data_IF_495735089182
#
_entry.id   IF_495735089182
#
_cell.length_a   1.000
_cell.length_b   1.000
_cell.length_c   1.000
_cell.angle_alpha   90.00
_cell.angle_beta   90.00
_cell.angle_gamma   90.00
#
_symmetry.space_group_name_H-M   'P 1'
#
loop_
_entity.id
_entity.type
_entity.pdbx_description
1 polymer ?
#
# COMPACT_ATOMS: atom_id res chain seq x y z
N UNK A 1 2.95 -5.25 -0.12
CA UNK A 1 3.63 -4.83 -1.87
C UNK A 1 3.34 -2.94 -1.17
N UNK A 2 2.78 -2.16 -1.23
CA UNK A 2 2.47 -0.83 -1.36
C UNK A 2 3.14 -0.22 0.31
N UNK A 3 2.57 -1.31 1.42
CA UNK A 3 3.38 -0.74 2.94
C UNK A 3 4.93 -1.01 2.54
N UNK A 4 5.14 -2.27 2.17
CA UNK A 4 6.81 -2.38 2.36
C UNK A 4 7.54 -1.13 1.31
N UNK A 5 7.01 -0.94 -0.07
CA UNK A 5 7.58 -0.02 -0.55
C UNK A 5 7.54 1.43 -0.24
N UNK A 6 6.73 1.48 0.81
CA UNK A 6 6.86 3.16 2.05
C UNK A 6 7.54 3.32 2.62
N UNK A 7 7.63 1.77 3.42
CA UNK A 7 8.74 1.87 4.48
C UNK A 7 10.22 1.58 4.14
N UNK A 8 10.30 0.76 2.56
CA UNK A 8 11.84 0.82 2.45
C UNK A 8 12.38 2.54 1.51
N UNK A 9 11.37 3.73 0.70
CA UNK A 9 11.85 4.39 0.80
C UNK A 9 12.41 5.17 1.49
N UNK A 10 13.68 6.17 0.82
CA UNK A 10 14.42 6.96 1.72
C UNK A 10 14.94 6.32 2.80
N UNK A 11 15.31 5.23 2.80
CA UNK A 11 15.77 4.16 3.70
C UNK A 11 15.27 3.71 4.97
N UNK A 12 13.65 4.21 4.59
CA UNK A 12 12.83 4.12 5.74
C UNK A 12 13.01 5.40 6.89
N UNK A 13 13.57 6.51 6.05
CA UNK A 13 13.19 7.95 6.51
C UNK A 13 12.15 8.64 6.53
N UNK A 14 11.66 8.05 4.98
CA UNK A 14 10.52 9.45 4.55
C UNK A 14 9.11 9.26 5.38
N UNK A 15 8.88 7.50 5.43
CA UNK A 15 7.30 7.89 5.92
C UNK A 15 7.41 6.53 7.37
N UNK A 16 6.73 7.36 8.27
CA UNK A 16 6.22 6.27 9.73
C UNK A 16 5.03 5.92 9.33
N UNK A 17 4.82 4.53 8.83
CA UNK A 17 3.86 4.02 8.11
C UNK A 17 3.17 2.66 9.78
N UNK A 18 1.73 2.98 9.49
CA UNK A 18 0.81 2.78 10.47
C UNK A 18 0.25 2.09 9.85
N UNK A 19 -0.33 0.56 10.54
CA UNK A 19 -0.90 -0.42 9.69
C UNK A 19 -2.28 -0.04 10.48
N UNK A 20 -3.84 0.39 9.35
CA UNK A 20 -4.79 0.71 10.08
C UNK A 20 -5.62 -0.48 10.04
N UNK A 21 -5.76 -1.50 9.49
CA UNK A 21 -6.48 -3.23 8.99
C UNK A 21 -7.02 -3.27 10.55
N UNK A 22 -6.07 -3.08 11.56
CA UNK A 22 -6.73 -3.50 12.75
C UNK A 22 -6.99 -2.64 13.75
N UNK A 23 -7.24 -1.43 13.48
CA UNK A 23 -7.57 -0.16 14.31
C UNK A 23 -8.64 -0.83 15.37
N UNK A 24 -9.69 -0.95 14.68
CA UNK A 24 -10.87 -1.07 15.26
C UNK A 24 -10.48 -1.91 16.52
N UNK A 25 -10.25 -2.96 16.38
CA UNK A 25 -9.65 -4.08 17.18
C UNK A 25 -8.64 -3.48 18.93
N UNK A 26 -7.75 -2.51 17.95
CA UNK A 26 -6.94 -1.62 18.80
C UNK A 26 -7.67 -0.82 19.76
N UNK A 27 -8.92 -0.66 18.82
CA UNK A 27 -9.91 0.82 19.79
C UNK A 27 -10.72 0.14 20.85
N UNK A 28 -11.17 -0.89 20.18
CA UNK A 28 -12.24 -1.97 21.39
C UNK A 28 -10.97 -2.31 22.58
N UNK A 29 -9.66 -2.80 22.39
CA UNK A 29 -8.81 -3.13 23.39
C UNK A 29 -8.52 -2.03 24.20
N UNK A 30 -8.31 -1.32 23.72
CA UNK A 30 -8.09 0.14 24.55
C UNK A 30 -9.15 0.65 25.15
N UNK A 31 -10.29 0.01 25.01
CA UNK A 31 -11.65 0.67 25.87
C UNK A 31 -11.77 0.13 26.50
N UNK A 32 -12.11 -1.61 26.50
CA UNK A 32 -11.61 -2.58 27.43
C UNK A 32 -10.61 -2.38 28.70
N UNK A 33 -9.51 -1.69 28.36
CA UNK A 33 -8.50 -1.58 29.10
C UNK A 33 -9.04 -0.10 29.81
N UNK A 34 -9.75 0.45 29.56
CA UNK A 34 -9.86 1.97 30.16
C UNK A 34 -11.07 1.52 31.38
N UNK A 35 -11.88 0.89 30.26
CA UNK A 35 -13.00 0.51 31.81
C UNK A 35 -12.18 -0.62 33.04
N UNK A 36 -11.83 -1.26 32.51
CA UNK A 36 -11.08 -2.07 33.86
C UNK A 36 -9.97 -1.50 34.69
N UNK A 37 -9.48 -0.35 34.27
CA UNK A 37 -8.40 0.40 34.90
C UNK A 37 -9.15 1.09 35.80
N UNK A 38 -10.68 1.87 35.27
CA UNK A 38 -11.09 3.22 36.06
C UNK A 38 -12.15 2.09 36.96
N UNK A 39 -12.28 0.88 36.83
CA UNK A 39 -13.02 -0.08 37.96
C UNK A 39 -11.36 -0.55 38.91
N UNK A 40 -10.75 -0.51 38.51
CA UNK A 40 -9.03 -1.00 39.27
C UNK A 40 -8.98 0.83 40.14
N UNK A 41 -9.73 1.51 39.69
CA UNK A 41 -8.80 2.70 40.26
C UNK A 41 -7.30 3.06 40.33
N UNK A 42 -6.85 2.59 39.11
CA UNK A 42 -5.31 2.65 38.76
C UNK A 42 -4.76 3.64 37.81
N UNK A 43 -4.40 5.09 38.18
CA UNK A 43 -3.89 5.94 37.63
C UNK A 43 -3.13 6.49 36.46
N UNK A 44 -2.18 4.86 36.03
CA UNK A 44 -1.51 4.99 35.02
C UNK A 44 -1.98 5.34 33.78
N UNK A 45 -1.28 6.55 33.35
CA UNK A 45 -2.01 7.25 31.26
C UNK A 45 -1.33 6.44 30.55
N UNK A 46 -2.48 5.85 30.01
CA UNK A 46 -2.44 5.05 28.51
C UNK A 46 -1.38 6.35 27.41
N UNK A 47 -0.63 5.45 26.82
CA UNK A 47 0.26 6.41 25.89
C UNK A 47 -0.95 6.33 24.29
N UNK A 48 -0.74 7.30 23.84
CA UNK A 48 -1.72 8.04 22.89
C UNK A 48 -1.35 6.77 21.81
N UNK A 49 -2.56 6.76 21.18
CA UNK A 49 -2.80 6.35 19.84
C UNK A 49 -1.82 7.29 18.88
N UNK A 50 -0.73 6.95 17.95
CA UNK A 50 -0.45 7.85 16.79
C UNK A 50 -1.01 7.90 15.86
N UNK A 51 -1.37 8.86 15.69
CA UNK A 51 -2.48 9.95 14.40
C UNK A 51 -1.24 9.58 13.12
N UNK A 52 -1.80 9.05 12.19
CA UNK A 52 -0.78 9.54 11.19
C UNK A 52 -1.79 11.08 10.68
N UNK A 53 -1.08 11.78 10.10
CA UNK A 53 -1.42 13.39 9.60
C UNK A 53 -1.76 13.05 8.01
N UNK A 54 -1.85 12.01 7.22
CA UNK A 54 -1.83 12.09 5.74
C UNK A 54 -1.92 10.46 5.59
N UNK A 55 -3.26 10.28 5.01
CA UNK A 55 -4.08 8.39 4.68
C UNK A 55 -3.38 8.09 3.47
N UNK A 56 -2.39 7.20 3.19
CA UNK A 56 -2.39 6.98 1.99
C UNK A 56 -3.19 5.95 1.27
N UNK A 57 -4.33 5.52 0.47
CA UNK A 57 -4.96 4.42 -0.59
C UNK A 57 -4.64 4.30 -1.45
N UNK A 58 -4.47 3.33 -2.09
CA UNK A 58 -4.03 2.80 -3.58
C UNK A 58 -5.05 1.92 -3.85
N UNK A 59 -5.32 2.04 -5.27
CA UNK A 59 -5.92 0.91 -5.87
C UNK A 59 -5.45 0.17 -7.22
N UNK A 60 -5.72 -0.72 -8.04
CA UNK A 60 -5.60 -1.51 -9.12
C UNK A 60 -6.43 -0.86 -9.61
N UNK A 61 -5.95 -0.21 -11.10
CA UNK A 61 -7.00 0.43 -12.09
C UNK A 61 -7.33 -0.63 -13.10
N UNK A 62 -6.30 -0.82 -13.50
CA UNK A 62 -6.14 -1.56 -14.93
C UNK A 62 -4.96 -2.86 -14.31
N UNK A 63 -4.97 -3.97 -15.62
CA UNK A 63 -4.20 -4.54 -15.91
C UNK A 63 -4.56 -5.20 -17.28
N UNK A 64 -3.28 -5.14 -18.33
CA UNK A 64 -3.48 -5.00 -19.43
C UNK A 64 -2.34 -6.68 -20.12
N UNK A 65 -2.63 -7.32 -20.77
CA UNK A 65 -1.21 -8.32 -21.22
C UNK A 65 -1.79 -8.39 -22.56
N UNK A 66 -0.13 -8.20 -22.94
CA UNK A 66 -0.64 -8.08 -24.64
C UNK A 66 0.19 -8.83 -24.86
N UNK A 67 0.57 -9.93 -26.04
CA UNK A 67 1.18 -10.18 -26.71
C UNK A 67 1.92 -9.29 -27.82
N UNK A 68 3.24 -8.75 -27.76
CA UNK A 68 3.05 -8.06 -28.89
C UNK A 68 4.47 -9.01 -30.04
N UNK A 69 4.02 -8.98 -31.19
CA UNK A 69 5.28 -9.24 -32.16
C UNK A 69 6.23 -8.41 -32.46
N UNK A 70 7.67 -8.92 -32.55
CA UNK A 70 8.54 -7.60 -32.66
C UNK A 70 9.41 -8.44 -33.96
N UNK A 71 9.04 -8.19 -35.16
CA UNK A 71 9.87 -8.11 -36.31
C UNK A 71 9.28 -7.50 -37.68
N UNK A 72 9.75 -6.08 -37.54
CA UNK A 72 9.13 -4.89 -38.59
C UNK A 72 10.44 -5.39 -40.02
N UNK A 73 11.48 -5.90 -39.47
CA UNK A 73 12.43 -6.07 -40.53
C UNK A 73 12.98 -7.92 -41.29
N UNK A 74 12.03 -8.41 -40.71
CA UNK A 74 12.27 -10.02 -41.23
C UNK A 74 11.14 -10.93 -42.02
N UNK A 75 10.15 -9.80 -42.15
CA UNK A 75 9.03 -10.31 -42.57
C UNK A 75 9.27 -10.26 -44.11
N UNK A 76 9.79 -9.45 -44.47
CA UNK A 76 10.22 -8.94 -45.83
C UNK A 76 11.13 -10.37 -46.56
N UNK A 77 11.95 -10.65 -46.17
CA UNK A 77 12.61 -12.16 -46.10
C UNK A 77 12.38 -13.57 -46.30
N UNK A 78 11.16 -13.61 -46.22
CA UNK A 78 10.77 -15.05 -45.74
C UNK A 78 11.20 -16.09 -45.27
N UNK A 79 12.02 -15.57 -44.25
CA UNK A 79 12.76 -16.47 -43.10
C UNK A 79 12.95 -16.26 -41.89
N UNK A 80 12.42 -16.90 -41.06
CA UNK A 80 11.90 -16.92 -39.47
C UNK A 80 12.56 -16.15 -38.52
N UNK A 81 12.50 -15.75 -37.19
CA UNK A 81 11.83 -16.25 -36.13
C UNK A 81 10.86 -15.12 -36.21
N UNK A 82 9.36 -15.79 -35.70
CA UNK A 82 8.24 -14.70 -35.04
C UNK A 82 8.69 -14.93 -33.68
N UNK A 83 9.32 -13.57 -33.22
CA UNK A 83 9.54 -13.07 -31.56
C UNK A 83 8.52 -12.37 -31.26
N UNK A 84 7.60 -13.55 -30.50
CA UNK A 84 6.62 -12.58 -29.31
C UNK A 84 7.22 -12.66 -28.28
N UNK A 85 6.67 -11.21 -28.02
CA UNK A 85 6.80 -10.97 -26.23
C UNK A 85 5.77 -10.54 -25.65
N UNK A 86 5.70 -10.87 -24.77
CA UNK A 86 4.74 -10.56 -23.44
C UNK A 86 5.18 -9.04 -23.16
N UNK A 87 3.66 -8.45 -23.09
CA UNK A 87 3.96 -6.68 -22.64
C UNK A 87 3.07 -6.92 -21.41
N UNK A 88 3.07 -7.03 -20.24
CA UNK A 88 2.01 -6.44 -19.10
C UNK A 88 2.44 -5.16 -18.30
N UNK A 89 1.35 -4.50 -18.47
CA UNK A 89 1.25 -3.21 -18.41
C UNK A 89 -0.16 -3.19 -16.91
N UNK A 90 0.74 -2.68 -16.03
CA UNK A 90 -0.43 -2.45 -14.35
C UNK A 90 -0.38 -1.16 -14.33
N UNK A 91 -1.68 -0.57 -14.21
CA UNK A 91 -2.26 0.53 -14.00
C UNK A 91 -2.13 1.06 -12.47
N UNK A 92 -1.75 1.62 -11.93
CA UNK A 92 -1.37 1.48 -10.15
C UNK A 92 -2.29 3.06 -9.95
N UNK A 93 -3.84 3.45 -9.46
CA UNK A 93 -4.40 4.44 -8.55
C UNK A 93 -3.49 4.82 -7.14
N UNK A 94 -2.97 6.11 -6.79
CA UNK A 94 -2.56 6.38 -5.41
C UNK A 94 -3.01 7.76 -4.95
N UNK A 95 -3.80 8.15 -4.03
CA UNK A 95 -4.24 9.12 -3.37
C UNK A 95 -3.59 8.94 -2.07
N UNK A 96 -3.28 10.22 -2.17
CA UNK A 96 -2.82 11.07 -0.30
C UNK A 96 -4.03 11.48 -0.06
N UNK A 97 -4.69 11.80 1.36
CA UNK A 97 -5.95 12.44 2.41
C UNK A 97 -5.14 12.93 3.35
N UNK A 98 -5.31 14.02 3.54
CA UNK A 98 -4.80 14.74 4.55
C UNK A 98 -5.89 14.83 5.78
N UNK A 99 -5.53 14.43 7.01
CA UNK A 99 -6.48 14.20 8.02
C UNK A 99 -6.45 15.63 9.15
N UNK A 100 -5.82 16.50 8.83
CA UNK A 100 -5.53 18.03 9.48
C UNK A 100 -6.84 18.95 9.10
N UNK A 101 -7.19 18.70 8.06
CA UNK A 101 -8.11 19.52 7.51
C UNK A 101 -9.61 18.60 7.77
#
# INVERSE_FOLDING_TARGET
>A
MLIKALQDVGGGQWFRVVERVGLDNLLKERQLIRSSREEAKDGTALRPVIYAGMIIEGSIISYDSNVRTGGFGWRWLGIGPSTQYNEDMVTISLRAISTQT
#
